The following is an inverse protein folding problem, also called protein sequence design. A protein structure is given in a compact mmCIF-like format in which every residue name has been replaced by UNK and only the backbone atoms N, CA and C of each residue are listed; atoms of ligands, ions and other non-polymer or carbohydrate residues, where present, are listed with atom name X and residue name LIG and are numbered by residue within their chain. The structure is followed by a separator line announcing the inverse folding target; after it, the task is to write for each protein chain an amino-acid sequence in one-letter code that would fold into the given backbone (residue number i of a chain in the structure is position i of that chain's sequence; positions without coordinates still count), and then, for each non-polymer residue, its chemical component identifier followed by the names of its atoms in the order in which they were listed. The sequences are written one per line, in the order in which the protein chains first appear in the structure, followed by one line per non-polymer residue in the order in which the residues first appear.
data_IF_845163500371
#
_entry.id   IF_845163500371
#
_cell.length_a   1.000
_cell.length_b   1.000
_cell.length_c   1.000
_cell.angle_alpha   90.00
_cell.angle_beta   90.00
_cell.angle_gamma   90.00
#
_symmetry.space_group_name_H-M   'P 1'
#
loop_
_entity.id
_entity.type
_entity.pdbx_description
1 polymer ?
#
# COMPACT_ATOMS: atom_id res chain seq x y z
N UNK A 1 25.03 19.73 -25.36
CA UNK A 1 24.49 18.86 -24.54
C UNK A 1 25.75 17.88 -24.05
N UNK A 2 25.96 18.32 -22.55
CA UNK A 2 27.49 17.97 -21.78
C UNK A 2 27.44 15.84 -22.17
N UNK A 3 28.59 15.95 -22.63
CA UNK A 3 29.11 14.11 -22.16
C UNK A 3 28.63 13.71 -20.80
N UNK A 4 28.66 14.39 -19.41
CA UNK A 4 28.50 13.81 -18.60
C UNK A 4 27.19 13.26 -18.05
N UNK A 5 25.93 13.78 -18.65
CA UNK A 5 24.93 12.98 -18.78
C UNK A 5 24.40 11.96 -19.28
N UNK A 6 24.94 11.32 -20.42
CA UNK A 6 25.00 10.23 -21.04
C UNK A 6 25.68 9.23 -19.94
N UNK A 7 26.45 9.12 -19.10
CA UNK A 7 27.54 8.22 -18.73
C UNK A 7 26.48 7.78 -17.28
N UNK A 8 25.89 8.60 -17.08
CA UNK A 8 24.32 8.20 -15.40
C UNK A 8 23.43 7.22 -15.70
N UNK A 9 22.73 6.96 -16.96
CA UNK A 9 21.97 6.23 -17.15
C UNK A 9 22.06 4.86 -17.35
N UNK A 10 23.74 4.53 -17.59
CA UNK A 10 24.11 3.29 -18.29
C UNK A 10 24.59 2.69 -17.41
N UNK A 11 24.66 3.19 -15.82
CA UNK A 11 25.39 2.32 -14.68
C UNK A 11 24.55 1.03 -14.26
N UNK A 12 25.51 0.35 -14.12
CA UNK A 12 24.82 -1.11 -13.70
C UNK A 12 23.87 -0.93 -12.57
N UNK A 13 23.25 0.04 -11.77
CA UNK A 13 22.74 -0.04 -10.45
C UNK A 13 21.52 1.03 -11.36
N UNK A 14 21.45 1.85 -12.67
CA UNK A 14 20.21 2.32 -12.82
C UNK A 14 19.57 1.36 -14.07
N UNK A 15 20.32 0.14 -14.54
CA UNK A 15 19.68 -1.06 -15.07
C UNK A 15 18.79 -1.77 -14.42
N UNK A 16 19.88 -2.56 -13.41
CA UNK A 16 19.00 -3.22 -12.37
C UNK A 16 17.69 -2.91 -11.62
N UNK A 17 17.79 -1.29 -11.63
CA UNK A 17 16.33 -0.62 -11.00
C UNK A 17 15.32 -0.54 -11.97
N UNK A 18 15.43 -0.14 -12.92
CA UNK A 18 14.84 -0.12 -14.43
C UNK A 18 13.94 -1.72 -14.35
N UNK A 19 14.76 -2.86 -14.34
CA UNK A 19 14.39 -4.01 -14.84
C UNK A 19 13.40 -4.42 -13.73
N UNK A 20 13.80 -4.13 -12.47
CA UNK A 20 13.09 -4.36 -11.03
C UNK A 20 11.49 -3.36 -11.32
N UNK A 21 12.17 -2.38 -11.98
CA UNK A 21 10.64 -1.50 -12.09
C UNK A 21 9.61 -2.31 -12.94
N UNK A 22 10.18 -2.48 -13.84
CA UNK A 22 9.47 -3.52 -14.96
C UNK A 22 8.76 -4.56 -14.85
N UNK A 23 9.81 -5.41 -14.00
CA UNK A 23 9.17 -6.70 -13.53
C UNK A 23 7.95 -6.29 -12.79
N UNK A 24 7.66 -5.17 -11.86
CA UNK A 24 6.98 -5.23 -11.11
C UNK A 24 5.67 -5.07 -11.39
N UNK A 25 5.68 -3.63 -12.73
CA UNK A 25 4.56 -3.53 -13.79
C UNK A 25 4.18 -4.47 -14.38
N UNK A 26 5.13 -5.41 -14.72
CA UNK A 26 4.43 -6.50 -15.12
C UNK A 26 3.74 -7.52 -14.90
N UNK A 27 4.29 -8.25 -13.72
CA UNK A 27 2.95 -8.72 -12.65
C UNK A 27 2.41 -7.66 -12.53
N UNK A 28 2.02 -6.77 -11.86
CA UNK A 28 0.69 -5.86 -11.79
C UNK A 28 -0.25 -5.88 -12.88
N UNK A 29 0.01 -5.47 -13.79
CA UNK A 29 -0.83 -5.49 -15.17
C UNK A 29 -0.72 -7.24 -15.20
N UNK A 30 -0.36 -8.23 -14.99
CA UNK A 30 -0.95 -9.57 -15.09
C UNK A 30 -2.13 -9.50 -14.15
N UNK A 31 -1.43 -9.55 -12.74
CA UNK A 31 -3.12 -9.75 -11.84
C UNK A 31 -4.27 -8.67 -11.79
N UNK A 32 -3.78 -7.63 -12.11
CA UNK A 32 -5.09 -6.87 -12.92
C UNK A 32 -5.92 -7.81 -14.11
N UNK A 33 -5.16 -8.15 -14.92
CA UNK A 33 -6.08 -8.96 -16.25
C UNK A 33 -6.69 -10.28 -15.48
N UNK A 34 -5.70 -10.75 -14.39
CA UNK A 34 -6.31 -12.03 -14.04
C UNK A 34 -7.17 -11.43 -12.98
N UNK A 35 -7.51 -10.32 -12.46
CA UNK A 35 -8.65 -10.32 -11.71
C UNK A 35 -9.93 -9.60 -12.21
N UNK A 36 -9.71 -9.02 -13.02
CA UNK A 36 -10.86 -8.44 -14.61
C UNK A 36 -11.28 -9.54 -15.46
N UNK A 37 -10.65 -10.90 -15.21
CA UNK A 37 -11.27 -11.78 -16.26
C UNK A 37 -11.82 -12.79 -14.98
N UNK A 38 -11.61 -12.62 -13.93
CA UNK A 38 -11.69 -13.68 -12.86
C UNK A 38 -11.63 -15.33 -12.74
N UNK A 39 -10.02 -14.74 -13.41
CA UNK A 39 -9.26 -15.99 -13.29
C UNK A 39 -8.55 -16.01 -11.26
N UNK A 40 -8.78 -15.45 -10.55
CA UNK A 40 -8.39 -15.23 -9.16
C UNK A 40 -9.43 -15.98 -8.43
N UNK A 41 -10.67 -16.72 -9.20
CA UNK A 41 -11.72 -17.03 -8.48
C UNK A 41 -11.80 -18.16 -7.29
N UNK A 42 -10.68 -19.04 -7.84
CA UNK A 42 -10.15 -20.41 -7.17
C UNK A 42 -8.98 -20.52 -6.52
N UNK A 43 -8.53 -19.27 -5.94
CA UNK A 43 -7.70 -18.93 -5.33
C UNK A 43 -8.15 -18.02 -4.30
N UNK A 44 -9.39 -17.35 -3.79
CA UNK A 44 -10.31 -16.47 -3.53
C UNK A 44 -11.22 -17.31 -2.91
N UNK A 45 -12.00 -18.30 -3.61
CA UNK A 45 -12.65 -19.08 -2.91
C UNK A 45 -11.68 -20.16 -1.65
N UNK A 46 -10.51 -20.86 -1.92
CA UNK A 46 -9.81 -21.42 -1.31
C UNK A 46 -9.24 -20.58 -0.02
N UNK A 47 -9.10 -19.47 0.06
CA UNK A 47 -8.87 -18.53 1.03
C UNK A 47 -10.13 -18.32 2.07
N UNK A 48 -11.04 -17.88 1.07
CA UNK A 48 -12.46 -17.95 1.83
C UNK A 48 -13.22 -19.39 2.87
N UNK A 49 -12.59 -20.71 2.28
CA UNK A 49 -12.97 -21.64 2.82
C UNK A 49 -11.94 -22.17 3.44
N UNK A 50 -11.04 -21.62 3.89
CA UNK A 50 -10.03 -21.65 5.28
C UNK A 50 -10.62 -20.94 6.09
N UNK A 51 -10.97 -19.38 5.52
CA UNK A 51 -11.20 -18.73 6.99
C UNK A 51 -12.73 -19.55 7.31
N UNK A 52 -13.83 -19.61 6.47
CA UNK A 52 -15.48 -20.52 7.18
C UNK A 52 -14.91 -21.16 8.00
N UNK A 53 -13.87 -22.13 7.88
CA UNK A 53 -13.62 -23.37 9.04
C UNK A 53 -12.86 -22.61 9.97
N UNK A 54 -12.47 -21.49 10.18
CA UNK A 54 -11.73 -20.50 11.34
C UNK A 54 -12.21 -19.34 11.59
N UNK A 55 -13.52 -19.27 11.52
CA UNK A 55 -14.21 -18.15 12.17
C UNK A 55 -14.71 -18.17 13.30
N UNK A 56 -14.66 -17.33 14.58
CA UNK A 56 -14.57 -17.40 15.90
C UNK A 56 -14.79 -15.98 15.99
N UNK A 57 -16.29 -15.68 17.45
CA UNK A 57 -16.66 -14.53 17.53
C UNK A 57 -15.80 -13.35 18.21
N UNK A 58 -14.91 -14.18 19.22
CA UNK A 58 -14.24 -12.64 19.70
C UNK A 58 -13.14 -12.14 18.39
N UNK A 59 -12.44 -12.91 17.66
CA UNK A 59 -11.87 -12.64 16.64
C UNK A 59 -12.44 -11.57 15.88
N UNK A 60 -13.65 -12.38 15.51
CA UNK A 60 -14.46 -10.70 14.59
C UNK A 60 -14.61 -9.73 15.15
N UNK A 61 -15.12 -9.64 16.77
CA UNK A 61 -15.09 -8.62 17.43
C UNK A 61 -13.77 -7.62 17.23
N UNK A 62 -12.75 -8.01 17.64
CA UNK A 62 -11.39 -7.59 17.69
C UNK A 62 -10.97 -6.91 15.94
N UNK A 63 -11.47 -7.79 14.93
CA UNK A 63 -11.23 -7.06 14.10
C UNK A 63 -11.93 -5.98 13.43
N UNK A 64 -13.19 -5.73 14.00
CA UNK A 64 -13.97 -4.77 13.82
C UNK A 64 -13.68 -3.64 14.75
N UNK A 65 -13.55 -3.83 15.31
CA UNK A 65 -12.87 -2.75 16.46
C UNK A 65 -11.91 -1.96 15.85
N UNK A 66 -10.59 -2.85 15.28
CA UNK A 66 -9.10 -2.63 15.24
C UNK A 66 -9.28 -1.79 13.66
N UNK A 67 -10.68 -2.59 12.40
CA UNK A 67 -10.88 -2.21 11.06
C UNK A 67 -11.62 -0.45 11.47
N UNK A 68 -12.68 -0.34 12.57
CA UNK A 68 -13.16 0.92 13.23
C UNK A 68 -11.82 1.90 13.52
N UNK A 69 -11.03 1.49 14.49
CA UNK A 69 -9.84 2.20 14.94
C UNK A 69 -8.97 2.77 13.99
N UNK A 70 -9.22 2.12 13.07
CA UNK A 70 -8.30 2.13 12.02
C UNK A 70 -9.07 2.88 10.34
N UNK A 71 -9.95 3.70 11.19
CA UNK A 71 -10.75 3.94 9.60
C UNK A 71 -10.02 5.04 8.77
N UNK A 72 -10.65 5.81 7.87
CA UNK A 72 -9.87 6.41 7.15
C UNK A 72 -9.01 8.07 7.69
N UNK A 73 -10.12 8.63 8.86
CA UNK A 73 -9.40 9.83 9.41
C UNK A 73 -8.11 9.48 10.23
N UNK A 74 -8.18 8.06 10.97
CA UNK A 74 -6.64 8.04 11.45
C UNK A 74 -5.47 8.22 10.62
N UNK A 75 -5.53 7.48 9.56
CA UNK A 75 -4.77 7.51 8.32
C UNK A 75 -4.59 9.27 7.68
N UNK A 76 -5.35 9.99 7.69
CA UNK A 76 -5.60 11.25 7.09
C UNK A 76 -5.05 11.69 8.38
N UNK A 77 -5.17 11.67 9.58
CA UNK A 77 -4.62 12.53 11.13
C UNK A 77 -3.21 12.46 10.60
N UNK A 78 -2.43 11.23 10.72
CA UNK A 78 -1.17 10.77 10.59
C UNK A 78 -0.49 11.51 9.36
N UNK A 79 -1.29 11.30 8.51
CA UNK A 79 -0.60 11.88 7.45
C UNK A 79 -0.30 13.34 7.20
N UNK A 80 -1.39 13.71 7.46
CA UNK A 80 -1.15 15.35 8.12
C UNK A 80 -0.37 16.29 8.93
N UNK A 81 -0.36 15.27 10.44
CA UNK A 81 1.21 15.18 10.94
C UNK A 81 2.04 14.81 10.60
N UNK A 82 2.39 14.01 10.20
CA UNK A 82 3.57 13.84 9.11
C UNK A 82 4.09 14.50 8.16
N UNK A 83 3.31 15.51 7.77
CA UNK A 83 3.00 16.81 6.78
C UNK A 83 3.95 17.79 7.64
N UNK A 84 3.19 17.79 8.72
CA UNK A 84 3.33 19.06 9.22
C UNK A 84 4.64 18.97 9.82
N UNK A 85 5.23 18.34 10.43
CA UNK A 85 6.32 17.61 11.40
C UNK A 85 7.44 17.98 10.27
N UNK A 86 7.51 16.90 8.66
CA UNK A 86 8.12 17.68 7.70
C UNK A 86 8.75 19.05 7.28
N UNK A 87 6.99 19.86 7.50
CA UNK A 87 7.34 20.80 7.16
C UNK A 87 7.58 22.26 7.81
N UNK A 88 8.35 22.14 9.27
CA UNK A 88 8.38 22.75 10.15
C UNK A 88 10.10 23.11 9.46
N UNK A 89 10.56 21.73 8.90
CA UNK A 89 12.25 22.26 8.50
C UNK A 89 12.78 22.61 6.97
N UNK A 90 13.39 23.44 6.87
CA UNK A 90 12.83 23.90 5.14
C UNK A 90 13.56 22.79 4.49
N UNK A 91 14.48 22.03 4.67
CA UNK A 91 15.00 21.28 3.76
C UNK A 91 14.22 19.72 3.91
N UNK A 92 13.41 19.80 4.32
CA UNK A 92 12.35 18.53 4.76
C UNK A 92 10.83 18.76 3.62
N UNK A 93 10.84 19.94 2.80
CA UNK A 93 9.78 20.54 1.99
C UNK A 93 8.99 19.40 1.54
N UNK A 94 10.57 18.94 0.69
CA UNK A 94 9.99 17.82 -0.21
C UNK A 94 9.24 16.50 0.55
N UNK A 95 9.64 16.07 1.58
CA UNK A 95 9.14 14.77 1.74
C UNK A 95 7.64 15.38 2.55
N UNK A 96 7.60 16.35 2.73
CA UNK A 96 6.35 17.20 3.04
C UNK A 96 5.20 16.95 2.51
N UNK A 97 5.95 17.52 1.32
CA UNK A 97 4.84 17.49 0.53
C UNK A 97 4.46 15.86 -0.59
N UNK A 98 5.65 15.12 -0.54
CA UNK A 98 5.07 13.77 -0.66
C UNK A 98 4.16 13.35 0.41
N UNK A 99 4.40 13.14 1.55
CA UNK A 99 3.73 12.87 2.46
C UNK A 99 1.96 13.64 2.19
N UNK A 100 1.99 14.63 2.20
CA UNK A 100 0.57 15.25 1.62
C UNK A 100 -0.07 14.72 0.50
N UNK A 101 0.99 14.67 -0.23
CA UNK A 101 -0.18 14.34 -1.92
C UNK A 101 0.06 12.50 -1.68
N UNK A 102 0.74 11.83 -1.24
CA UNK A 102 0.61 10.64 -0.80
C UNK A 102 -1.10 10.18 -0.43
N UNK A 103 -1.73 10.48 0.09
CA UNK A 103 -2.82 10.22 0.96
C UNK A 103 -4.08 10.66 -0.66
N UNK A 104 -3.78 12.33 -1.30
CA UNK A 104 -4.76 12.50 -2.23
C UNK A 104 -4.25 11.54 -3.22
N UNK A 105 -3.60 11.02 -4.10
CA UNK A 105 -2.85 10.28 -5.36
C UNK A 105 -3.63 9.01 -4.97
N UNK A 106 -4.00 8.31 -3.78
CA UNK A 106 -4.38 6.96 -3.34
C UNK A 106 -5.50 6.95 -3.42
N UNK A 107 -6.68 8.12 -2.91
CA UNK A 107 -8.15 8.28 -3.37
C UNK A 107 -8.66 8.62 -4.60
N UNK A 108 -7.34 9.00 -5.38
CA UNK A 108 -7.88 9.61 -6.88
C UNK A 108 -7.54 7.93 -7.63
N UNK A 109 -6.66 7.25 -7.17
CA UNK A 109 -6.37 6.24 -7.90
C UNK A 109 -7.44 4.97 -7.90
N UNK A 110 -7.93 5.21 -6.55
CA UNK A 110 -8.61 4.37 -5.89
C UNK A 110 -10.20 4.46 -6.25
N UNK A 111 -10.50 5.67 -6.44
CA UNK A 111 -11.70 5.42 -7.03
C UNK A 111 -11.76 5.22 -8.59
N UNK A 112 -10.82 6.30 -9.58
CA UNK A 112 -10.78 5.48 -11.04
C UNK A 112 -10.86 3.96 -11.03
N UNK A 113 -10.28 3.55 -10.36
CA UNK A 113 -9.96 1.87 -10.52
C UNK A 113 -11.22 1.28 -10.44
N UNK A 114 -12.31 1.34 -9.63
CA UNK A 114 -13.20 1.37 -8.68
C UNK A 114 -14.26 1.63 -9.82
N UNK A 115 -14.39 2.73 -10.32
CA UNK A 115 -15.56 2.88 -11.18
C UNK A 115 -15.03 1.81 -12.82
N UNK A 116 -13.93 1.49 -13.27
CA UNK A 116 -13.23 1.05 -14.35
C UNK A 116 -13.70 -0.47 -13.68
N UNK A 117 -13.37 -1.01 -12.76
CA UNK A 117 -13.51 -2.67 -12.73
C UNK A 117 -14.87 -2.66 -12.41
N UNK A 118 -15.45 -2.09 -11.52
CA UNK A 118 -16.45 -2.26 -10.81
C UNK A 118 -16.84 -4.14 -10.28
N UNK A 119 -16.04 -4.37 -9.77
CA UNK A 119 -15.99 -5.65 -9.09
C UNK A 119 -16.44 -5.90 -7.64
N UNK A 120 -17.96 -6.71 -7.99
CA UNK A 120 -18.89 -7.12 -6.99
C UNK A 120 -18.07 -7.87 -5.40
N UNK A 121 -18.52 -7.39 -4.34
CA UNK A 121 -17.89 -8.01 -3.33
C UNK A 121 -18.13 -9.11 -3.00
N UNK A 122 -17.71 -10.45 -2.23
CA UNK A 122 -18.10 -11.23 -1.60
C UNK A 122 -19.53 -11.24 -1.04
N UNK A 123 -20.48 -12.14 -1.10
CA UNK A 123 -22.07 -12.32 -0.95
C UNK A 123 -21.84 -13.01 0.50
N UNK A 124 -21.59 -14.36 0.39
CA UNK A 124 -21.31 -15.20 0.99
C UNK A 124 -20.86 -14.32 2.61
N UNK A 125 -21.43 -14.63 3.93
CA UNK A 125 -21.28 -13.77 5.52
C UNK A 125 -20.65 -12.42 5.42
N UNK A 126 -20.89 -11.46 5.13
CA UNK A 126 -20.46 -10.22 4.89
C UNK A 126 -20.90 -9.70 6.43
N UNK A 127 -19.43 -9.77 7.14
CA UNK A 127 -19.54 -9.28 8.87
C UNK A 127 -19.79 -8.17 9.20
N UNK A 128 -19.51 -7.05 8.68
CA UNK A 128 -19.49 -5.67 8.16
C UNK A 128 -19.92 -4.99 7.06
N UNK A 129 -21.41 -4.17 6.85
CA UNK A 129 -21.94 -3.20 6.11
C UNK A 129 -20.86 -2.75 5.17
N UNK A 130 -21.05 -2.55 3.91
CA UNK A 130 -19.67 -2.26 2.85
C UNK A 130 -20.99 -1.59 1.46
N UNK A 131 -20.92 -0.49 1.16
CA UNK A 131 -21.73 -0.21 -0.40
C UNK A 131 -21.32 -0.17 -1.53
N UNK A 132 -19.90 -0.03 -1.75
CA UNK A 132 -18.83 -0.20 -2.82
C UNK A 132 -18.25 -1.08 -3.34
N UNK A 133 -17.82 -0.75 -4.87
CA UNK A 133 -17.24 -2.29 -5.57
C UNK A 133 -16.21 -2.49 -4.64
N UNK A 134 -15.89 -3.89 -4.56
CA UNK A 134 -14.87 -4.73 -3.80
C UNK A 134 -13.16 -4.24 -3.95
N UNK A 135 -12.75 -4.25 -5.77
CA UNK A 135 -11.96 -4.28 -5.83
C UNK A 135 -11.64 -2.37 -6.29
N UNK A 136 -10.47 -1.50 -5.76
CA UNK A 136 -9.57 -2.28 -4.95
C UNK A 136 -9.81 -2.01 -3.56
N UNK A 137 -9.34 -2.37 -2.93
CA UNK A 137 -9.23 -2.45 -1.20
C UNK A 137 -8.76 -0.98 -0.89
N UNK A 138 -9.96 0.17 -0.59
CA UNK A 138 -9.56 1.44 0.36
C UNK A 138 -8.63 1.40 1.30
N UNK A 139 -8.96 0.36 2.49
CA UNK A 139 -8.56 0.19 3.75
C UNK A 139 -6.79 -0.12 3.51
N UNK A 140 -6.30 -1.13 2.90
CA UNK A 140 -5.74 -1.54 2.43
C UNK A 140 -4.38 -0.58 1.90
N UNK A 141 -4.96 -0.14 0.70
CA UNK A 141 -4.75 1.36 -0.35
C UNK A 141 -3.25 2.19 0.76
N UNK A 142 -4.44 2.47 1.33
CA UNK A 142 -3.98 3.63 2.48
C UNK A 142 -2.98 3.23 3.44
N UNK A 143 -3.54 2.34 4.22
CA UNK A 143 -2.50 1.88 5.30
C UNK A 143 -1.12 1.02 4.35
N UNK A 144 -1.03 0.40 3.88
CA UNK A 144 0.21 -0.15 2.95
C UNK A 144 1.05 1.24 2.26
N UNK A 145 0.69 2.27 1.60
CA UNK A 145 1.38 3.33 1.18
C UNK A 145 2.08 4.07 2.35
N UNK A 146 1.05 4.77 3.28
CA UNK A 146 1.40 5.50 4.40
C UNK A 146 2.32 4.59 5.52
N UNK A 147 2.23 3.80 5.51
CA UNK A 147 3.20 3.05 6.64
C UNK A 147 4.53 2.66 6.04
N UNK A 148 4.34 2.30 4.41
CA UNK A 148 5.62 2.11 3.87
C UNK A 148 6.56 3.80 3.44
N UNK A 149 5.63 4.55 3.43
CA UNK A 149 6.57 5.81 3.14
C UNK A 149 6.86 6.12 5.05
N UNK A 150 6.87 5.88 6.09
CA UNK A 150 6.76 5.58 7.33
C UNK A 150 8.21 5.19 7.62
N UNK A 151 8.21 4.29 6.44
CA UNK A 151 9.20 2.90 6.95
C UNK A 151 10.32 3.96 5.50
N UNK A 152 10.32 4.64 4.66
CA UNK A 152 11.29 5.42 4.10
C UNK A 152 11.82 6.31 4.49
N UNK A 153 10.84 7.33 4.79
CA UNK A 153 11.58 8.40 6.25
C UNK A 153 12.05 8.10 7.33
N UNK A 154 11.87 6.56 7.61
CA UNK A 154 12.67 6.30 8.93
C UNK A 154 13.60 5.71 8.53
N UNK A 155 14.19 4.76 7.36
CA UNK A 155 15.35 4.89 6.84
C UNK A 155 16.26 6.22 6.49
N UNK A 156 15.33 6.97 6.33
CA UNK A 156 16.51 8.28 5.73
C UNK A 156 16.98 9.25 7.23
N UNK A 157 15.66 9.62 8.27
CA UNK A 157 16.18 10.31 9.42
C UNK A 157 16.67 9.85 10.51
N UNK A 158 16.23 8.82 10.81
CA UNK A 158 16.37 7.71 12.40
C UNK A 158 17.74 6.92 11.88
N UNK A 159 18.68 8.03 13.01
CA UNK A 159 19.88 6.98 13.09
C UNK A 159 19.87 6.10 13.62
N UNK A 160 19.24 5.81 14.73
CA UNK A 160 19.46 4.85 15.79
C UNK A 160 18.62 3.70 15.44
N UNK A 161 19.45 2.54 15.37
CA UNK A 161 19.21 0.96 14.28
C UNK A 161 17.99 0.35 14.87
N UNK A 162 18.10 0.51 16.49
CA UNK A 162 16.96 -0.57 17.00
C UNK A 162 15.79 0.55 16.67
N UNK A 163 15.57 1.64 17.35
CA UNK A 163 14.38 2.50 16.90
C UNK A 163 13.60 2.45 15.75
N UNK A 164 14.71 2.25 14.81
CA UNK A 164 14.37 1.84 13.16
C UNK A 164 13.53 0.65 13.17
N UNK A 165 14.41 -0.54 13.48
CA UNK A 165 13.97 -2.02 13.44
C UNK A 165 12.45 -2.04 14.53
N UNK A 166 12.38 -1.54 15.46
CA UNK A 166 10.59 -1.18 15.78
C UNK A 166 9.77 -0.71 14.90
N UNK A 167 10.04 0.70 14.42
CA UNK A 167 8.95 1.49 13.78
C UNK A 167 8.93 0.62 12.24
N UNK A 168 9.91 -0.30 12.07
CA UNK A 168 9.62 -1.07 10.93
C UNK A 168 9.03 -2.46 11.48
N UNK A 169 8.91 -3.08 12.85
CA UNK A 169 7.84 -3.95 12.93
C UNK A 169 6.53 -3.79 13.20
N UNK A 170 6.36 -1.98 13.89
CA UNK A 170 4.81 -2.04 13.76
C UNK A 170 4.20 -1.31 13.00
N UNK A 171 5.42 -1.18 12.17
CA UNK A 171 4.25 -0.68 10.38
C UNK A 171 4.61 -1.86 9.66
N UNK A 172 4.92 -2.90 9.75
CA UNK A 172 4.48 -4.20 9.06
C UNK A 172 3.56 -4.95 9.88
N UNK A 173 3.29 -5.73 11.11
CA UNK A 173 2.31 -5.93 12.10
C UNK A 173 1.07 -5.12 11.69
N UNK A 174 1.41 -3.31 11.83
CA UNK A 174 -0.10 -2.40 11.39
C UNK A 174 -0.75 -3.03 10.19
N UNK A 175 0.50 -2.94 8.92
CA UNK A 175 -0.44 -3.34 7.15
C UNK A 175 -0.93 -4.75 7.54
N UNK A 176 -0.16 -5.98 7.89
CA UNK A 176 -0.77 -7.29 7.77
C UNK A 176 -1.84 -6.97 8.43
N UNK A 177 -2.36 -6.56 9.55
CA UNK A 177 -3.32 -6.72 10.39
C UNK A 177 -4.45 -6.26 9.91
N UNK A 178 -4.08 -4.70 9.14
CA UNK A 178 -5.58 -4.25 8.62
C UNK A 178 -6.04 -5.05 6.82
N UNK A 179 -4.70 -5.43 6.55
CA UNK A 179 -4.92 -6.20 5.50
C UNK A 179 -5.66 -7.19 5.36
N UNK A 180 -5.23 -8.10 6.64
CA UNK A 180 -6.04 -9.35 6.99
C UNK A 180 -7.75 -9.19 7.52
N UNK A 181 -7.47 -8.30 8.38
CA UNK A 181 -9.07 -7.75 8.72
C UNK A 181 -10.17 -7.72 7.72
N UNK A 182 -9.68 -6.90 6.24
CA UNK A 182 -10.76 -7.12 5.26
C UNK A 182 -11.20 -8.18 4.44
N UNK A 183 -10.03 -9.31 4.34
CA UNK A 183 -10.50 -10.47 4.28
C UNK A 183 -11.34 -11.49 5.29
N UNK A 184 -10.99 -11.46 6.28
CA UNK A 184 -11.38 -11.75 7.46
C UNK A 184 -12.74 -11.56 7.40
N UNK A 185 -13.23 -10.11 7.59
CA UNK A 185 -14.59 -9.44 7.84
C UNK A 185 -15.63 -10.06 6.10
N UNK A 186 -14.94 -10.45 5.90
CA UNK A 186 -15.50 -11.08 4.10
C UNK A 186 -15.59 -9.71 2.80
N UNK A 187 -15.22 -8.58 3.20
CA UNK A 187 -15.36 -7.47 2.40
C UNK A 187 -14.72 -6.91 1.09
N UNK A 188 -13.43 -8.05 0.99
CA UNK A 188 -12.98 -8.02 0.04
C UNK A 188 -12.10 -9.41 -0.10
N UNK A 189 -11.72 -9.89 -1.76
CA UNK A 189 -11.38 -10.78 -1.97
C UNK A 189 -9.37 -10.72 -1.56
N UNK A 190 -8.58 -11.55 -1.50
CA UNK A 190 -7.39 -11.84 -1.13
C UNK A 190 -6.50 -11.34 -2.49
N UNK A 191 -7.19 -11.95 -3.60
CA UNK A 191 -6.30 -10.77 -4.67
C UNK A 191 -6.60 -10.00 -5.04
N UNK A 192 -7.82 -8.98 -4.65
CA UNK A 192 -8.08 -7.40 -4.12
C UNK A 192 -6.62 -6.98 -3.10
N UNK A 193 -5.92 -7.67 -2.37
CA UNK A 193 -5.01 -7.19 -1.17
C UNK A 193 -3.87 -7.79 -2.08
N UNK A 194 -3.59 -8.68 -2.75
CA UNK A 194 -2.25 -9.04 -3.42
C UNK A 194 -1.89 -7.60 -4.73
N UNK A 195 -2.94 -7.81 -5.26
CA UNK A 195 -2.70 -6.11 -6.40
C UNK A 195 -2.48 -5.10 -5.62
N UNK A 196 -3.03 -4.66 -4.58
CA UNK A 196 -2.57 -3.64 -3.98
C UNK A 196 -0.88 -4.07 -2.85
N UNK A 197 -0.86 -4.83 -2.63
CA UNK A 197 0.46 -5.01 -2.57
C UNK A 197 1.75 -4.81 -3.43
N UNK A 198 1.04 -5.04 -4.87
CA UNK A 198 2.26 -5.14 -6.06
C UNK A 198 2.04 -3.41 -5.80
N UNK A 199 1.19 -2.96 -6.49
CA UNK A 199 1.02 -1.54 -6.93
C UNK A 199 1.92 -0.76 -5.79
N UNK A 200 1.65 -0.49 -4.37
CA UNK A 200 2.43 -0.12 -3.75
C UNK A 200 3.80 -0.48 -3.21
N UNK A 201 4.41 -1.59 -4.01
CA UNK A 201 5.61 -1.59 -4.31
C UNK A 201 6.00 -0.82 -5.54
N UNK A 202 5.46 -0.64 -6.41
CA UNK A 202 5.75 -0.11 -7.75
C UNK A 202 5.63 1.94 -7.38
N UNK A 203 4.82 1.99 -6.39
CA UNK A 203 4.60 3.38 -5.77
C UNK A 203 6.03 3.82 -4.71
N UNK A 204 6.25 2.71 -4.18
CA UNK A 204 7.56 2.99 -3.24
C UNK A 204 8.72 3.10 -4.19
N UNK A 205 8.96 1.98 -4.64
CA UNK A 205 9.93 1.94 -6.09
C UNK A 205 10.32 4.05 -6.89
N UNK A 206 9.50 3.63 -7.56
CA UNK A 206 9.20 5.53 -7.99
C UNK A 206 9.56 6.69 -6.93
N UNK A 207 8.77 6.58 -6.01
CA UNK A 207 8.96 7.47 -4.63
C UNK A 207 10.57 7.71 -4.38
N UNK A 208 11.15 6.38 -3.91
CA UNK A 208 12.81 5.79 -3.64
C UNK A 208 13.08 6.53 -4.69
N UNK A 209 12.97 6.20 -5.86
CA UNK A 209 14.13 6.45 -6.95
C UNK A 209 13.86 8.54 -7.31
N UNK A 210 13.05 8.85 -7.30
CA UNK A 210 12.88 10.28 -7.08
C UNK A 210 13.53 11.57 -6.08
N UNK A 211 13.01 10.75 -4.83
CA UNK A 211 13.21 11.31 -3.72
C UNK A 211 14.08 11.33 -2.68
N UNK A 212 14.67 10.21 -2.70
CA UNK A 212 15.43 9.10 -1.68
C UNK A 212 16.71 8.60 -2.29
N UNK A 213 17.11 9.02 -3.86
CA UNK A 213 18.89 8.62 -4.11
C UNK A 213 19.19 9.82 -3.52
N UNK A 214 20.54 9.39 -3.19
CA UNK A 214 21.61 11.11 -2.68
C UNK A 214 21.62 11.13 -4.26
N UNK A 215 22.00 12.52 -4.39
CA UNK A 215 22.69 12.95 -5.75
C UNK A 215 24.19 12.39 -4.64
N UNK A 216 24.82 11.31 -5.98
CA UNK A 216 26.32 11.23 -5.41
C UNK A 216 26.86 12.86 -5.90
N UNK A 217 27.76 13.08 -5.05
CA UNK A 217 28.31 14.79 -5.03
C UNK A 217 29.79 13.87 -5.68
#
# INVERSE_FOLDING_TARGET
MNKENKNKTDSPYYLRLSFRLWLLIILFLILTYEVCTWWTVSMDSSVYDFLMNNIHPDFTQLFIAFTNLWWTYWIIILAVLLTIVLWLKKENRKFAAISFLTPIIIVIVNTVIKNIVQRPRPEILRLVSETWYSFPSWHTMHTVALYWLIMLLTSYFVKNRWLRRVIYLLSLLIMLWVTSSRIYLWVHYFSDILWWFLLSLVYLFVIKHFFFTKKVA
#
